data_IF_064663584887
#
_entry.id   IF_064663584887
#
_cell.length_a   1.000
_cell.length_b   1.000
_cell.length_c   1.000
_cell.angle_alpha   90.00
_cell.angle_beta   90.00
_cell.angle_gamma   90.00
#
_symmetry.space_group_name_H-M   'P 1'
#
loop_
_entity.id
_entity.type
_entity.pdbx_description
1 polymer ?
#
# COMPACT_ATOMS: atom_id res chain seq x y z
N UNK A 1 -23.07 -2.64 16.06
CA UNK A 1 -23.13 -1.67 15.82
C UNK A 1 -22.55 -0.04 16.39
N UNK A 2 -22.00 0.42 16.89
CA UNK A 2 -21.00 1.27 17.39
C UNK A 2 -22.21 2.69 16.77
N UNK A 3 -22.62 3.65 17.83
CA UNK A 3 -23.35 4.79 17.05
C UNK A 3 -22.22 5.84 16.22
N UNK A 4 -22.28 5.90 14.86
CA UNK A 4 -21.27 6.77 14.53
C UNK A 4 -21.98 8.23 14.79
N UNK A 5 -20.70 9.07 15.42
CA UNK A 5 -21.22 10.24 15.43
C UNK A 5 -21.32 11.12 14.24
N UNK A 6 -22.06 12.34 14.21
CA UNK A 6 -22.26 13.72 13.71
C UNK A 6 -21.14 14.89 13.97
N UNK A 7 -20.28 15.72 13.11
CA UNK A 7 -20.12 16.50 13.58
C UNK A 7 -20.73 17.40 13.31
N UNK A 8 -21.30 18.61 14.83
CA UNK A 8 -22.32 19.32 14.49
C UNK A 8 -21.39 20.70 14.13
N UNK A 9 -22.01 21.31 12.60
CA UNK A 9 -21.36 22.21 12.05
C UNK A 9 -21.35 23.64 12.78
N UNK A 10 -22.25 23.79 13.63
CA UNK A 10 -22.04 25.17 14.01
C UNK A 10 -21.10 24.86 15.17
N UNK A 11 -20.98 23.95 16.02
CA UNK A 11 -20.26 23.64 17.31
C UNK A 11 -18.78 23.34 16.69
N UNK A 12 -18.49 22.67 15.99
CA UNK A 12 -17.49 22.42 15.37
C UNK A 12 -16.83 23.49 15.30
N UNK A 13 -17.66 24.69 14.58
CA UNK A 13 -16.95 25.66 13.72
C UNK A 13 -16.55 26.65 14.86
N UNK A 14 -17.67 26.37 15.89
CA UNK A 14 -17.20 27.81 16.94
C UNK A 14 -16.09 27.11 17.98
N UNK A 15 -15.81 25.80 17.66
CA UNK A 15 -14.48 25.00 18.51
C UNK A 15 -13.51 25.36 17.65
N UNK A 16 -13.39 25.38 15.92
CA UNK A 16 -11.96 25.92 15.73
C UNK A 16 -11.88 26.87 15.81
N UNK A 17 -12.77 28.05 15.74
CA UNK A 17 -12.72 29.95 15.72
C UNK A 17 -11.93 30.00 16.85
N UNK A 18 -12.14 29.52 18.24
CA UNK A 18 -12.02 29.87 19.36
C UNK A 18 -10.57 29.28 19.68
N UNK A 19 -9.94 27.91 18.99
CA UNK A 19 -8.94 27.80 18.92
C UNK A 19 -7.88 28.41 18.22
N UNK A 20 -8.36 28.75 16.83
CA UNK A 20 -7.68 29.71 15.85
C UNK A 20 -7.42 31.12 16.55
N UNK A 21 -8.27 31.65 17.61
CA UNK A 21 -8.24 32.88 18.51
C UNK A 21 -7.12 32.95 19.04
N UNK A 22 -7.22 31.74 19.58
CA UNK A 22 -5.85 30.88 20.89
C UNK A 22 -4.56 30.90 19.95
N UNK A 23 -4.24 30.71 18.80
CA UNK A 23 -3.68 30.42 17.77
C UNK A 23 -2.66 31.96 17.40
N UNK A 24 -3.73 32.78 17.30
CA UNK A 24 -2.98 34.36 16.86
C UNK A 24 -2.47 34.86 17.98
N UNK A 25 -2.82 34.49 19.13
CA UNK A 25 -1.94 34.89 20.23
C UNK A 25 -0.80 34.42 20.34
N UNK A 26 -0.41 33.56 20.03
CA UNK A 26 0.82 32.36 19.84
C UNK A 26 1.58 32.30 19.16
N UNK A 27 1.50 33.16 18.21
CA UNK A 27 1.90 33.40 16.78
C UNK A 27 3.94 33.76 16.48
N UNK A 28 3.44 34.82 17.92
CA UNK A 28 4.64 35.35 17.38
C UNK A 28 5.75 34.81 18.51
N UNK A 29 5.15 33.81 18.99
CA UNK A 29 6.05 33.27 20.48
C UNK A 29 7.15 32.58 19.75
N UNK A 30 8.65 32.69 19.88
CA UNK A 30 10.08 31.98 19.55
C UNK A 30 10.27 30.92 20.04
N UNK A 31 9.03 29.91 20.26
CA UNK A 31 9.05 28.31 20.31
C UNK A 31 8.09 27.86 19.56
N UNK A 32 8.23 26.13 19.86
CA UNK A 32 7.97 25.45 19.16
C UNK A 32 6.23 25.62 19.64
N UNK A 33 5.94 26.69 20.32
CA UNK A 33 4.13 26.78 20.51
C UNK A 33 3.64 27.75 19.44
N UNK A 34 4.35 28.69 19.38
CA UNK A 34 4.89 29.59 18.22
C UNK A 34 4.45 29.03 16.85
N UNK A 35 5.43 28.18 16.42
CA UNK A 35 5.06 27.57 15.38
C UNK A 35 4.08 26.46 15.03
N UNK A 36 3.31 25.52 15.95
CA UNK A 36 2.63 25.01 15.97
C UNK A 36 0.98 26.13 15.48
N UNK A 37 1.29 27.21 16.25
CA UNK A 37 0.31 28.13 16.36
C UNK A 37 0.31 28.82 14.68
N UNK A 38 1.23 29.09 14.43
CA UNK A 38 1.22 29.72 13.13
C UNK A 38 0.85 28.51 11.68
N UNK A 39 1.41 26.79 11.57
CA UNK A 39 0.60 26.50 11.60
C UNK A 39 -0.87 26.21 10.88
N UNK A 40 -1.60 26.38 12.40
CA UNK A 40 -2.80 25.92 12.63
C UNK A 40 -3.51 27.22 11.75
N UNK A 41 -2.37 28.28 11.87
CA UNK A 41 -3.48 29.70 11.32
C UNK A 41 -3.42 29.39 9.69
N UNK A 42 -2.21 29.06 8.96
CA UNK A 42 -2.25 29.03 7.87
C UNK A 42 -3.38 27.96 7.18
N UNK A 43 -3.66 27.07 7.46
CA UNK A 43 -4.79 26.01 7.51
C UNK A 43 -6.48 26.62 7.77
N UNK A 44 -6.50 28.12 8.43
CA UNK A 44 -7.83 28.38 8.47
C UNK A 44 -8.98 28.22 7.67
N UNK A 45 -8.14 29.08 6.41
CA UNK A 45 -9.35 29.44 5.19
C UNK A 45 -9.53 27.76 4.65
N UNK A 46 -8.96 27.07 4.86
CA UNK A 46 -9.17 24.93 4.77
C UNK A 46 -10.65 24.65 5.81
N UNK A 47 -10.04 24.89 6.85
CA UNK A 47 -10.71 24.00 7.99
C UNK A 47 -11.85 24.82 9.08
N UNK A 48 -11.99 26.35 8.83
CA UNK A 48 -13.23 27.10 9.17
C UNK A 48 -13.93 27.30 8.06
N UNK A 49 -14.77 26.46 7.55
CA UNK A 49 -15.52 26.10 6.75
C UNK A 49 -16.53 25.05 6.66
N UNK A 50 -17.91 25.73 6.22
CA UNK A 50 -19.04 24.74 7.17
C UNK A 50 -18.90 23.26 5.99
N UNK A 51 -18.31 23.58 4.51
CA UNK A 51 -17.59 22.64 3.56
C UNK A 51 -16.92 21.78 3.86
N UNK A 52 -15.81 22.26 4.91
CA UNK A 52 -14.54 21.26 5.38
C UNK A 52 -15.63 20.58 6.41
N UNK A 53 -16.34 20.75 7.29
CA UNK A 53 -17.27 20.26 8.20
C UNK A 53 -18.18 18.80 7.35
N UNK A 54 -18.86 19.23 6.31
CA UNK A 54 -19.41 18.60 5.58
C UNK A 54 -18.87 17.44 4.80
N UNK A 55 -17.41 18.16 4.53
CA UNK A 55 -16.57 16.75 3.59
C UNK A 55 -15.98 16.01 5.08
N UNK A 56 -15.76 16.45 6.10
CA UNK A 56 -15.57 15.29 7.69
C UNK A 56 -16.78 14.45 7.54
N UNK A 57 -17.93 14.91 7.67
CA UNK A 57 -19.52 13.82 7.80
C UNK A 57 -19.59 12.73 7.01
N UNK A 58 -18.79 13.09 5.70
CA UNK A 58 -19.07 12.32 4.05
C UNK A 58 -17.79 11.12 4.41
N UNK A 59 -16.53 12.18 4.53
CA UNK A 59 -15.43 10.98 4.52
C UNK A 59 -14.85 10.51 5.62
N UNK A 60 -14.82 10.64 6.71
CA UNK A 60 -14.79 9.93 7.91
C UNK A 60 -15.17 8.93 8.69
N UNK A 61 -14.91 7.76 8.41
CA UNK A 61 -16.01 6.86 8.32
C UNK A 61 -15.74 6.28 9.51
N UNK A 62 -14.24 5.60 9.84
CA UNK A 62 -14.03 5.39 10.88
C UNK A 62 -13.81 6.23 12.49
N UNK A 63 -13.01 7.04 12.03
CA UNK A 63 -12.84 8.27 13.18
C UNK A 63 -14.36 8.98 13.64
N UNK A 64 -15.61 8.70 12.85
CA UNK A 64 -16.66 8.90 13.82
C UNK A 64 -17.67 8.00 14.35
N UNK A 65 -16.73 6.81 14.69
CA UNK A 65 -16.97 5.65 15.61
C UNK A 65 -16.08 6.35 17.10
N UNK A 66 -15.19 7.20 16.94
CA UNK A 66 -14.68 7.34 18.19
C UNK A 66 -14.94 8.92 18.76
N UNK A 67 -16.14 8.78 19.50
CA UNK A 67 -16.14 10.40 20.13
C UNK A 67 -15.49 11.17 20.78
N UNK A 68 -14.63 10.26 21.18
CA UNK A 68 -12.86 11.25 21.30
C UNK A 68 -12.69 12.16 20.52
N UNK A 69 -12.75 12.15 19.12
CA UNK A 69 -12.31 12.77 18.13
C UNK A 69 -13.84 13.21 17.31
N UNK A 70 -14.30 13.91 18.66
CA UNK A 70 -15.37 14.99 18.29
C UNK A 70 -14.70 16.45 18.51
N UNK A 71 -14.89 17.24 17.34
CA UNK A 71 -13.94 18.82 17.02
C UNK A 71 -14.39 19.93 18.30
N UNK A 72 -15.61 19.21 18.65
CA UNK A 72 -15.72 20.40 20.56
C UNK A 72 -14.89 20.01 21.49
N UNK A 73 -14.80 18.26 20.91
CA UNK A 73 -13.99 17.81 22.37
C UNK A 73 -12.38 18.40 22.51
N UNK A 74 -12.18 19.03 21.39
CA UNK A 74 -10.82 19.81 20.77
C UNK A 74 -10.95 20.94 22.09
N UNK A 75 -11.88 21.40 22.00
CA UNK A 75 -12.19 22.92 23.04
C UNK A 75 -12.15 22.50 24.76
N UNK A 76 -13.59 21.40 24.80
CA UNK A 76 -14.24 21.21 26.25
C UNK A 76 -13.32 20.09 27.14
N UNK A 77 -12.25 18.95 26.18
CA UNK A 77 -11.77 18.12 26.28
C UNK A 77 -12.20 16.61 27.04
N UNK A 78 -14.10 16.96 26.88
CA UNK A 78 -14.79 15.89 26.71
C UNK A 78 -14.85 15.42 28.35
N UNK A 79 -14.72 15.88 29.08
CA UNK A 79 -14.91 16.07 30.80
C UNK A 79 -14.79 17.44 31.65
N UNK A 80 -15.73 17.35 32.34
CA UNK A 80 -16.36 18.39 33.64
C UNK A 80 -14.88 18.65 34.37
N UNK A 81 -13.96 19.57 34.04
CA UNK A 81 -12.55 19.82 34.83
C UNK A 81 -11.61 20.07 33.98
N UNK A 82 -11.46 20.21 32.51
CA UNK A 82 -10.62 20.88 31.86
C UNK A 82 -10.82 22.59 31.79
N UNK A 83 -9.81 22.99 32.43
CA UNK A 83 -9.62 24.25 32.99
C UNK A 83 -9.50 25.02 32.13
N UNK A 84 -10.29 26.00 31.81
CA UNK A 84 -10.84 27.31 31.11
C UNK A 84 -9.65 27.71 30.55
N UNK A 85 -8.06 27.38 31.00
CA UNK A 85 -6.77 28.32 30.42
C UNK A 85 -5.96 26.89 30.33
N UNK A 86 -6.68 25.74 29.44
CA UNK A 86 -5.85 25.63 28.68
C UNK A 86 -5.35 25.40 27.58
N UNK A 87 -4.50 26.67 27.01
CA UNK A 87 -5.08 27.32 25.87
C UNK A 87 -3.39 26.07 24.78
N UNK A 88 -2.69 25.87 25.39
CA UNK A 88 -1.65 24.83 25.00
C UNK A 88 -2.21 23.42 24.29
N UNK A 89 -3.15 22.32 25.41
CA UNK A 89 -3.46 21.60 24.90
C UNK A 89 -5.04 21.66 23.81
N UNK A 90 -5.00 22.89 23.87
CA UNK A 90 -6.34 22.74 22.69
C UNK A 90 -5.63 22.98 21.75
N UNK A 91 -4.53 23.73 21.27
CA UNK A 91 -3.98 23.63 20.33
C UNK A 91 -3.41 22.52 19.71
N UNK A 92 -2.77 21.88 20.48
CA UNK A 92 -2.20 20.55 20.53
C UNK A 92 -2.95 19.57 20.04
N UNK A 93 -4.34 19.02 20.67
CA UNK A 93 -5.62 18.87 19.97
C UNK A 93 -6.26 18.87 18.80
N UNK A 94 -6.23 20.08 18.63
CA UNK A 94 -6.93 20.56 17.60
C UNK A 94 -5.92 20.30 15.94
N UNK A 95 -4.66 20.47 16.60
CA UNK A 95 -3.33 20.11 15.40
C UNK A 95 -3.48 17.78 14.99
N UNK A 96 -3.72 17.38 16.31
CA UNK A 96 -3.37 15.97 16.20
C UNK A 96 -4.72 15.72 15.48
N UNK A 97 -5.72 16.05 15.71
CA UNK A 97 -7.34 16.05 14.85
C UNK A 97 -6.98 16.08 13.76
N UNK A 98 -6.62 17.31 12.94
CA UNK A 98 -6.81 17.91 11.80
C UNK A 98 -6.31 16.63 10.86
N UNK A 99 -5.38 16.36 11.56
CA UNK A 99 -3.80 15.20 11.17
C UNK A 99 -4.50 13.90 10.90
N UNK A 100 -4.97 13.01 12.14
CA UNK A 100 -6.02 12.05 11.69
C UNK A 100 -6.94 12.47 10.81
N UNK A 101 -8.02 13.32 11.20
CA UNK A 101 -8.63 13.45 9.79
C UNK A 101 -7.86 12.97 8.32
N UNK A 102 -7.26 14.13 8.12
CA UNK A 102 -6.58 14.13 6.88
C UNK A 102 -6.12 13.21 6.77
N UNK A 103 -5.18 12.20 7.53
CA UNK A 103 -4.98 11.23 7.33
C UNK A 103 -5.90 10.01 6.75
N UNK A 104 -6.83 9.87 7.54
CA UNK A 104 -8.19 9.27 7.34
C UNK A 104 -8.54 8.94 5.81
N UNK A 105 -8.82 10.39 5.75
CA UNK A 105 -9.43 10.55 4.60
C UNK A 105 -8.38 10.74 3.00
N UNK A 106 -7.32 10.07 3.31
CA UNK A 106 -6.09 10.20 2.31
C UNK A 106 -6.21 8.72 1.81
N UNK A 107 -6.11 7.84 3.69
CA UNK A 107 -6.17 6.54 3.57
C UNK A 107 -7.09 5.85 3.06
N UNK A 108 -8.73 6.52 3.03
CA UNK A 108 -9.65 5.92 2.47
C UNK A 108 -10.21 6.12 0.91
N UNK A 109 -9.57 7.57 1.01
CA UNK A 109 -9.42 7.44 -0.91
C UNK A 109 -8.64 7.34 -1.60
N UNK A 110 -7.96 6.35 -1.29
CA UNK A 110 -6.51 6.21 -2.06
C UNK A 110 -5.85 6.95 -2.89
N UNK A 111 -5.94 8.45 -2.32
CA UNK A 111 -5.06 9.45 -2.33
C UNK A 111 -3.56 9.87 -1.74
N UNK A 112 -2.74 10.29 -2.37
CA UNK A 112 -1.41 10.82 -2.15
C UNK A 112 -1.30 12.40 -1.60
N UNK A 113 -0.70 12.48 -0.50
CA UNK A 113 -0.48 13.58 0.63
C UNK A 113 0.45 14.26 -0.47
N UNK A 114 0.00 15.84 -0.61
CA UNK A 114 -0.06 16.98 -1.53
C UNK A 114 1.72 17.38 -0.74
N UNK A 115 2.16 17.51 -0.72
CA UNK A 115 3.77 17.87 -0.20
C UNK A 115 4.02 19.12 -0.07
N UNK A 116 3.09 20.09 -0.97
CA UNK A 116 2.79 21.73 -1.06
C UNK A 116 1.85 21.88 0.02
N UNK A 117 0.83 21.22 0.72
CA UNK A 117 -0.37 21.53 1.54
C UNK A 117 -0.13 21.99 2.60
N UNK A 118 -1.11 23.10 3.03
CA UNK A 118 -0.29 23.07 4.91
C UNK A 118 -0.93 21.68 5.51
N UNK A 119 -1.66 20.96 5.30
CA UNK A 119 -1.71 19.86 5.99
C UNK A 119 -0.52 18.93 5.84
N UNK A 120 -0.01 18.91 4.81
CA UNK A 120 1.50 18.20 4.91
C UNK A 120 2.34 18.43 5.84
N UNK A 121 2.64 20.30 5.95
CA UNK A 121 3.70 20.72 6.77
C UNK A 121 3.03 20.70 8.21
N UNK A 122 1.55 20.72 8.65
CA UNK A 122 1.28 20.27 9.86
C UNK A 122 1.51 18.47 10.17
N UNK A 123 1.10 18.11 9.30
CA UNK A 123 1.41 16.51 9.52
C UNK A 123 2.84 16.08 9.81
N UNK A 124 3.73 16.92 9.35
CA UNK A 124 5.47 17.02 9.32
C UNK A 124 5.94 17.75 10.51
N UNK A 125 5.21 18.85 11.49
CA UNK A 125 5.57 19.31 12.61
C UNK A 125 5.19 18.96 13.44
N UNK A 126 4.12 17.82 13.58
CA UNK A 126 3.70 16.84 14.29
C UNK A 126 4.41 15.78 15.07
N UNK A 127 4.92 15.05 13.54
CA UNK A 127 6.09 14.32 13.39
C UNK A 127 7.27 14.54 14.54
N UNK A 128 7.49 15.73 13.86
CA UNK A 128 8.77 15.93 14.48
C UNK A 128 9.23 16.74 15.75
N UNK A 129 7.96 16.88 16.48
CA UNK A 129 7.63 17.92 17.60
C UNK A 129 7.22 16.25 18.39
N UNK A 130 7.26 15.29 18.30
CA UNK A 130 6.22 14.58 18.58
C UNK A 130 6.18 14.07 20.40
N UNK A 131 7.52 14.62 21.19
CA UNK A 131 8.14 14.28 22.25
C UNK A 131 8.39 15.70 23.06
N UNK A 132 6.96 16.65 22.08
CA UNK A 132 6.93 18.24 22.91
C UNK A 132 5.62 18.27 23.58
N UNK A 133 4.36 17.34 22.90
CA UNK A 133 3.05 17.32 23.43
C UNK A 133 3.12 16.82 24.73
N UNK A 134 2.16 17.27 25.13
CA UNK A 134 1.73 17.19 26.94
C UNK A 134 0.76 15.69 26.68
N UNK A 135 0.90 15.11 28.07
CA UNK A 135 0.39 13.90 28.15
C UNK A 135 -0.78 14.17 28.24
N UNK A 136 -2.03 15.05 28.43
CA UNK A 136 -3.85 14.77 28.36
C UNK A 136 -3.90 14.93 26.38
N UNK A 137 -2.44 15.33 25.59
CA UNK A 137 -3.21 14.66 24.13
C UNK A 137 -2.07 13.75 23.64
N UNK A 138 -1.45 12.93 24.74
CA UNK A 138 -0.57 12.09 24.29
C UNK A 138 -1.82 10.30 23.25
N UNK A 139 -2.52 10.14 23.94
CA UNK A 139 -3.90 9.12 23.66
C UNK A 139 -4.04 9.54 22.40
N UNK A 140 -4.23 10.65 21.56
CA UNK A 140 -4.06 11.40 20.58
C UNK A 140 -3.32 10.84 19.03
N UNK A 141 -1.76 11.17 19.99
CA UNK A 141 -0.42 10.49 19.00
C UNK A 141 -0.38 8.86 19.35
N UNK A 142 -0.79 8.28 20.53
CA UNK A 142 -0.93 6.79 20.19
C UNK A 142 -2.56 6.12 18.79
N UNK A 143 -3.38 6.59 18.86
CA UNK A 143 -4.30 6.95 17.91
C UNK A 143 -3.41 7.18 16.52
N UNK A 144 -2.74 8.14 16.55
CA UNK A 144 -2.27 8.80 15.11
C UNK A 144 -1.03 7.60 14.55
N UNK A 145 -0.66 7.22 15.56
CA UNK A 145 0.37 5.88 14.88
C UNK A 145 -0.37 4.55 14.85
N UNK A 146 -1.19 4.33 15.47
CA UNK A 146 -1.91 2.98 15.18
C UNK A 146 -3.18 3.16 13.93
N UNK A 147 -3.15 4.56 12.96
CA UNK A 147 -3.35 4.63 12.01
C UNK A 147 -3.06 4.14 10.97
N UNK A 148 -3.84 3.02 9.85
CA UNK A 148 -3.81 2.36 9.25
C UNK A 148 -2.34 3.36 8.10
N UNK A 149 -1.36 2.58 8.00
CA UNK A 149 -0.50 2.92 6.96
C UNK A 149 0.00 2.79 5.50
N UNK A 150 0.72 4.01 4.79
CA UNK A 150 0.64 3.65 3.57
C UNK A 150 0.85 2.24 2.93
N UNK A 151 1.52 1.10 3.37
CA UNK A 151 1.60 -0.16 2.71
C UNK A 151 0.59 -0.57 2.88
N UNK A 152 -0.38 -0.52 4.24
CA UNK A 152 -1.94 -1.29 3.94
C UNK A 152 -2.73 -0.31 3.20
N UNK A 153 -2.37 0.75 2.83
CA UNK A 153 -3.18 1.72 1.89
C UNK A 153 -3.22 0.88 0.42
N UNK A 154 -2.08 0.59 0.06
CA UNK A 154 -2.04 -0.22 -1.05
C UNK A 154 -2.63 -1.51 -0.95
N UNK A 155 -2.77 -2.75 -0.01
CA UNK A 155 -3.78 -3.38 0.53
C UNK A 155 -4.49 -3.58 0.31
N UNK A 156 -5.26 -2.50 0.72
CA UNK A 156 -6.84 -2.21 0.89
C UNK A 156 -7.27 -1.50 0.09
N UNK A 157 -6.37 -1.34 -0.90
CA UNK A 157 -6.94 -0.41 -2.09
C UNK A 157 -6.78 -1.43 -3.36
N UNK A 158 -6.04 -2.68 -3.16
CA UNK A 158 -5.72 -3.67 -4.17
C UNK A 158 -7.10 -4.21 -4.53
N UNK A 159 -7.21 -4.70 -6.06
CA UNK A 159 -8.43 -5.13 -6.69
C UNK A 159 -9.07 -6.42 -5.85
N UNK A 160 -8.02 -7.06 -5.20
CA UNK A 160 -8.37 -8.02 -4.61
C UNK A 160 -8.91 -7.65 -3.13
N UNK A 161 -8.50 -6.83 -2.26
CA UNK A 161 -9.79 -5.95 -1.21
C UNK A 161 -10.89 -5.63 -1.20
N UNK A 162 -10.66 -4.77 -3.02
CA UNK A 162 -12.07 -4.19 -3.34
C UNK A 162 -12.88 -4.96 -3.61
N UNK A 163 -12.24 -6.44 -4.51
CA UNK A 163 -13.69 -7.30 -4.76
C UNK A 163 -14.08 -7.88 -3.31
N UNK A 164 -13.18 -8.23 -2.26
CA UNK A 164 -13.80 -8.92 -0.89
C UNK A 164 -15.20 -7.76 -0.25
N UNK A 165 -14.62 -6.44 -0.18
CA UNK A 165 -15.35 -5.31 0.29
C UNK A 165 -16.81 -5.25 -0.40
N UNK A 166 -16.89 -5.56 -1.48
CA UNK A 166 -18.29 -5.24 -2.76
C UNK A 166 -18.84 -6.48 -2.24
N UNK A 167 -17.77 -8.12 -2.00
CA UNK A 167 -18.77 -9.16 -1.60
C UNK A 167 -19.33 -9.18 -0.70
N UNK A 168 -18.35 -8.46 0.61
CA UNK A 168 -18.98 -8.62 1.67
C UNK A 168 -20.08 -7.53 2.32
N UNK A 169 -20.19 -6.54 1.45
CA UNK A 169 -21.34 -5.39 1.43
C UNK A 169 -22.42 -5.77 0.73
N UNK A 170 -22.48 -7.21 -0.24
CA UNK A 170 -23.65 -7.95 -0.52
C UNK A 170 -24.03 -9.15 0.81
N UNK A 171 -25.00 -8.97 1.45
CA UNK A 171 -25.66 -9.80 2.57
C UNK A 171 -25.61 -11.63 2.61
N UNK A 172 -24.66 -11.58 0.98
CA UNK A 172 -24.59 -13.18 0.76
C UNK A 172 -23.25 -13.84 1.36
N UNK A 173 -23.06 -13.78 2.16
CA UNK A 173 -21.65 -14.42 3.29
C UNK A 173 -20.97 -15.91 2.12
N UNK A 174 -22.15 -16.35 2.09
CA UNK A 174 -21.86 -18.00 0.87
C UNK A 174 -21.53 -17.21 -0.61
N UNK A 175 -21.65 -16.59 -1.22
CA UNK A 175 -20.93 -16.03 -2.31
C UNK A 175 -19.68 -15.50 -2.21
N UNK A 176 -18.94 -15.21 -0.50
CA UNK A 176 -18.24 -14.97 -0.46
C UNK A 176 -17.19 -16.47 -0.31
N UNK A 177 -17.70 -17.18 0.21
CA UNK A 177 -17.28 -18.55 0.27
C UNK A 177 -16.91 -19.49 -0.93
N UNK A 178 -18.37 -19.33 -1.71
CA UNK A 178 -17.99 -19.92 -3.63
C UNK A 178 -16.69 -18.45 -3.76
N UNK A 179 -16.78 -17.84 -4.10
CA UNK A 179 -15.66 -17.01 -4.24
C UNK A 179 -14.14 -17.12 -3.69
N UNK A 180 -13.79 -17.34 -2.40
CA UNK A 180 -12.64 -18.11 -2.40
C UNK A 180 -12.66 -19.20 -2.55
N UNK A 181 -12.93 -20.35 -2.40
CA UNK A 181 -12.88 -21.85 -2.64
C UNK A 181 -13.17 -22.04 -4.44
N UNK A 182 -13.66 -21.41 -5.28
CA UNK A 182 -13.21 -21.52 -6.65
C UNK A 182 -11.87 -20.50 -6.78
N UNK A 183 -11.67 -19.64 -6.20
CA UNK A 183 -9.88 -18.87 -6.65
C UNK A 183 -9.43 -20.00 -6.11
N UNK A 184 -9.56 -20.57 -4.94
CA UNK A 184 -8.20 -21.88 -4.51
C UNK A 184 -8.18 -22.93 -5.60
N UNK A 185 -9.25 -23.16 -6.10
CA UNK A 185 -9.58 -24.21 -7.11
C UNK A 185 -9.03 -23.84 -8.43
N UNK A 186 -8.99 -22.47 -8.70
CA UNK A 186 -8.26 -22.48 -10.07
C UNK A 186 -6.95 -22.19 -9.80
N UNK A 187 -6.53 -21.65 -8.96
CA UNK A 187 -4.92 -21.94 -8.16
C UNK A 187 -4.45 -23.06 -8.47
N UNK A 188 -5.20 -23.83 -8.18
CA UNK A 188 -4.46 -25.33 -8.02
C UNK A 188 -4.71 -25.88 -9.30
N UNK A 189 -5.55 -25.32 -10.02
CA UNK A 189 -5.73 -25.75 -11.60
C UNK A 189 -4.10 -25.38 -12.76
N UNK A 190 -3.82 -23.61 -12.05
CA UNK A 190 -2.87 -23.23 -12.30
C UNK A 190 -1.43 -24.02 -12.19
N UNK A 191 -1.09 -24.20 -10.95
CA UNK A 191 -0.18 -25.22 -10.41
C UNK A 191 -0.26 -26.61 -11.24
N UNK A 192 -1.10 -27.16 -11.23
CA UNK A 192 -1.25 -28.58 -12.22
C UNK A 192 -0.55 -28.45 -13.69
N UNK A 193 -1.15 -27.45 -14.13
CA UNK A 193 -0.95 -27.11 -15.68
C UNK A 193 0.33 -26.72 -15.71
N UNK A 194 1.06 -25.81 -14.84
CA UNK A 194 2.47 -25.49 -14.76
C UNK A 194 3.39 -26.83 -14.54
N UNK A 195 2.75 -27.64 -13.38
CA UNK A 195 3.47 -28.97 -13.32
C UNK A 195 3.21 -30.24 -14.45
N UNK A 196 2.42 -30.21 -15.33
CA UNK A 196 2.45 -30.70 -16.62
C UNK A 196 3.12 -30.04 -17.76
N UNK A 197 3.23 -28.86 -18.04
CA UNK A 197 3.98 -28.12 -18.94
C UNK A 197 5.16 -28.51 -18.02
N UNK A 198 5.62 -28.11 -17.06
CA UNK A 198 6.97 -28.26 -16.89
C UNK A 198 7.58 -29.61 -17.45
N UNK A 199 6.55 -31.02 -16.98
CA UNK A 199 7.02 -32.48 -17.37
C UNK A 199 6.87 -32.41 -18.60
N UNK A 200 6.36 -32.07 -19.02
CA UNK A 200 6.15 -31.96 -20.97
C UNK A 200 7.50 -31.33 -21.82
N UNK A 201 7.65 -30.35 -20.92
CA UNK A 201 9.10 -29.65 -21.73
C UNK A 201 10.56 -30.53 -21.49
N UNK A 202 10.60 -31.51 -20.25
CA UNK A 202 11.36 -32.29 -19.96
C UNK A 202 11.24 -33.38 -20.67
N UNK A 203 10.42 -33.98 -20.81
CA UNK A 203 9.93 -34.70 -21.64
C UNK A 203 10.61 -34.57 -23.24
N UNK A 204 10.15 -33.29 -24.09
CA UNK A 204 10.78 -33.09 -25.15
C UNK A 204 12.04 -32.92 -25.32
N UNK A 205 12.80 -31.83 -24.27
CA UNK A 205 14.15 -31.96 -23.91
C UNK A 205 14.87 -33.07 -24.20
N UNK A 206 14.72 -33.84 -23.39
CA UNK A 206 14.94 -35.26 -23.24
C UNK A 206 14.98 -36.08 -24.52
N UNK A 207 13.69 -36.31 -25.30
CA UNK A 207 13.68 -36.43 -26.66
C UNK A 207 14.73 -35.53 -27.55
N UNK A 208 15.15 -34.89 -27.62
CA UNK A 208 15.59 -33.35 -28.16
C UNK A 208 17.48 -34.17 -28.16
N UNK A 209 17.98 -34.31 -27.15
CA UNK A 209 18.57 -34.80 -26.35
C UNK A 209 19.27 -36.00 -27.32
N UNK A 210 18.22 -37.30 -26.87
CA UNK A 210 17.79 -38.56 -27.53
C UNK A 210 18.52 -38.42 -29.10
N UNK A 211 17.14 -37.64 -29.86
CA UNK A 211 17.86 -37.37 -31.25
C UNK A 211 19.23 -36.79 -31.69
N UNK A 212 19.59 -35.93 -30.84
CA UNK A 212 21.12 -35.45 -31.09
C UNK A 212 21.93 -36.30 -31.05
N UNK A 213 22.04 -37.52 -30.13
CA UNK A 213 22.74 -38.57 -29.94
C UNK A 213 22.39 -39.62 -30.88
N UNK A 214 21.15 -39.71 -31.67
CA UNK A 214 21.05 -40.58 -32.18
C UNK A 214 21.76 -40.07 -33.94
N UNK A 215 21.76 -38.77 -34.15
CA UNK A 215 21.84 -38.31 -35.22
C UNK A 215 23.50 -38.53 -35.64
N UNK A 216 24.29 -38.09 -33.45
CA UNK A 216 25.32 -37.85 -33.85
C UNK A 216 26.32 -39.37 -34.06
N UNK A 217 25.29 -40.61 -33.82
CA UNK A 217 25.22 -42.16 -34.43
C UNK A 217 25.31 -42.53 -35.41
N UNK A 218 24.38 -41.69 -36.45
CA UNK A 218 24.34 -42.03 -37.67
C UNK A 218 25.56 -41.11 -38.49
N UNK A 219 26.64 -40.81 -37.76
CA UNK A 219 27.90 -40.51 -38.46
C UNK A 219 28.03 -41.90 -38.78
N UNK A 220 27.89 -43.00 -39.15
CA UNK A 220 28.29 -44.07 -39.44
C UNK A 220 28.34 -44.31 -40.99
N UNK A 221 27.34 -43.28 -41.86
CA UNK A 221 27.44 -43.27 -43.08
C UNK A 221 28.82 -42.13 -43.33
N UNK A 222 29.19 -41.46 -42.69
CA UNK A 222 30.35 -40.75 -43.37
C UNK A 222 31.75 -41.61 -42.83
N UNK A 223 31.67 -42.66 -41.45
CA UNK A 223 32.52 -43.40 -41.43
C UNK A 223 32.68 -44.65 -42.72
N UNK A 224 31.19 -45.58 -42.87
CA UNK A 224 31.31 -45.70 -43.95
C UNK A 224 31.59 -45.45 -45.70
N UNK A 225 31.93 -43.88 -45.72
CA UNK A 225 32.42 -43.58 -46.64
C UNK A 225 33.81 -43.32 -46.57
N UNK A 226 34.18 -42.71 -45.63
CA UNK A 226 35.52 -43.20 -45.48
C UNK A 226 36.26 -44.15 -45.48
N UNK A 227 35.88 -45.45 -45.07
CA UNK A 227 36.30 -46.58 -44.86
C UNK A 227 36.30 -47.32 -46.54
N UNK A 228 35.38 -47.44 -47.46
CA UNK A 228 34.98 -46.84 -48.94
C UNK A 228 36.32 -46.49 -49.80
N UNK A 229 36.76 -45.01 -49.12
CA UNK A 229 37.50 -44.30 -50.31
C UNK A 229 39.18 -44.73 -49.37
N UNK A 230 39.25 -45.45 -48.17
CA UNK A 230 40.43 -45.87 -47.87
C UNK A 230 40.79 -47.30 -48.65
N UNK A 231 39.91 -47.96 -48.83
CA UNK A 231 39.79 -49.43 -49.38
C UNK A 231 40.17 -48.75 -51.05
N UNK A 232 39.42 -48.02 -52.13
CA UNK A 232 40.18 -47.76 -53.58
C UNK A 232 41.17 -46.91 -53.34
N UNK A 233 41.35 -46.07 -52.23
CA UNK A 233 43.24 -45.73 -52.23
C UNK A 233 44.21 -47.17 -51.69
N UNK A 234 43.91 -47.81 -51.22
CA UNK A 234 44.79 -48.98 -51.29
C UNK A 234 44.64 -50.03 -52.14
N UNK A 235 43.43 -50.24 -52.82
CA UNK A 235 43.36 -50.72 -54.28
C UNK A 235 44.33 -50.81 -55.73
N UNK A 236 44.21 -48.78 -55.23
CA UNK A 236 44.83 -48.15 -56.59
C UNK A 236 46.42 -48.56 -55.78
N UNK A 237 46.70 -48.21 -54.98
CA UNK A 237 48.23 -48.60 -54.54
C UNK A 237 49.25 -49.46 -55.10
N UNK A 238 47.65 -51.05 -54.39
CA UNK A 238 48.25 -52.22 -54.67
C UNK A 238 48.52 -52.39 -56.44
N UNK A 239 47.90 -51.95 -57.13
CA UNK A 239 48.01 -51.88 -58.38
C UNK A 239 49.32 -51.17 -58.98
N UNK A 240 49.13 -50.16 -58.66
CA UNK A 240 50.82 -49.09 -58.90
C UNK A 240 52.09 -50.21 -58.46
N UNK A 241 52.04 -50.43 -57.16
CA UNK A 241 53.15 -51.58 -56.95
C UNK A 241 53.17 -52.62 -57.74
N UNK A 242 52.36 -53.39 -58.60
CA UNK A 242 52.04 -54.22 -59.09
C UNK A 242 52.60 -53.96 -60.79
N UNK A 243 52.55 -52.55 -60.95
CA UNK A 243 52.85 -52.20 -62.46
C UNK A 243 54.62 -51.91 -62.33
N UNK A 244 55.07 -51.46 -61.13
CA UNK A 244 56.73 -51.19 -60.96
C UNK A 244 57.03 -52.69 -60.95
N UNK A 245 56.69 -54.16 -60.81
CA UNK A 245 57.31 -55.12 -60.84
C UNK A 245 56.86 -55.94 -62.42
N UNK A 246 56.48 -55.21 -63.50
CA UNK A 246 56.60 -55.87 -64.71
C UNK A 246 57.28 -54.59 -65.71
#
# INVERSE_FOLDING_TARGET
>A
MEEKFTFDVVGSLNAIRKILDIAEQYKDRNDWMGELATRLIDLKLDVHSESYINSLNRNLITCRSFKGLDIERAWDGGVKGFSEKQDIHRLQRLALFLVIYEREIIFRNNQRVDQGSNFYFLDQFVRHQRDKFEDESYWCLELLDDMPTYIMQEEFHSEHALALSKVMSSTDISKVENFINTREETIAKIDTWNNEFNDKEKAVNNLKEKLETYKAGFNFVGLYQGFSQLKEHKDKELSNANIQYY
#
